data_IF_825388470416
#
_entry.id   IF_825388470416
#
_cell.length_a   1.000
_cell.length_b   1.000
_cell.length_c   1.000
_cell.angle_alpha   90.00
_cell.angle_beta   90.00
_cell.angle_gamma   90.00
#
_symmetry.space_group_name_H-M   'P 1'
#
loop_
_entity.id
_entity.type
_entity.pdbx_description
1 polymer ?
#
# COMPACT_ATOMS: atom_id res chain seq x y z
N UNK A 1 27.23 -26.91 -27.00
CA UNK A 1 26.31 -26.00 -26.72
C UNK A 1 26.44 -25.29 -25.58
N UNK A 2 26.75 -24.09 -26.17
CA UNK A 2 27.12 -22.79 -25.09
C UNK A 2 25.97 -22.14 -24.86
N UNK A 3 25.70 -21.91 -23.62
CA UNK A 3 24.94 -20.75 -23.07
C UNK A 3 25.49 -19.38 -23.12
N UNK A 4 24.89 -19.17 -23.86
CA UNK A 4 25.01 -17.53 -24.08
C UNK A 4 24.83 -16.73 -22.62
N UNK A 5 25.76 -16.80 -21.52
CA UNK A 5 25.45 -15.66 -20.88
C UNK A 5 25.20 -14.29 -21.44
N UNK A 6 23.79 -13.76 -21.31
CA UNK A 6 23.21 -12.26 -21.60
C UNK A 6 24.66 -11.54 -20.61
N UNK A 7 25.07 -10.65 -21.70
CA UNK A 7 26.01 -9.21 -20.97
C UNK A 7 24.99 -8.78 -20.19
N UNK A 8 24.65 -8.81 -18.74
CA UNK A 8 24.08 -7.51 -18.00
C UNK A 8 24.72 -6.30 -18.83
N UNK A 9 23.72 -5.20 -19.21
CA UNK A 9 24.96 -3.93 -19.28
C UNK A 9 24.92 -3.95 -17.38
N UNK A 10 26.27 -2.71 -17.19
CA UNK A 10 25.87 -2.23 -15.69
C UNK A 10 25.21 -1.49 -15.87
N UNK A 11 24.43 -1.35 -14.27
CA UNK A 11 24.02 -0.01 -14.09
C UNK A 11 24.66 1.03 -14.07
N UNK A 12 24.19 2.54 -14.70
CA UNK A 12 24.54 3.70 -14.85
C UNK A 12 25.14 3.67 -12.99
N UNK A 13 26.37 4.87 -13.23
CA UNK A 13 26.83 5.75 -12.11
C UNK A 13 25.68 6.04 -10.93
N UNK A 14 24.36 7.13 -11.75
CA UNK A 14 23.56 7.42 -10.81
C UNK A 14 22.52 6.54 -10.47
N UNK A 15 21.98 5.52 -11.16
CA UNK A 15 21.48 4.53 -10.33
C UNK A 15 21.89 3.73 -9.40
N UNK A 16 23.53 3.70 -9.48
CA UNK A 16 23.82 2.82 -8.38
C UNK A 16 24.33 3.61 -6.98
N UNK A 17 24.23 5.09 -7.22
CA UNK A 17 24.45 5.53 -6.12
C UNK A 17 22.94 6.14 -5.14
N UNK A 18 21.80 6.26 -6.18
CA UNK A 18 20.13 6.05 -5.88
C UNK A 18 19.53 5.07 -5.08
N UNK A 19 20.20 3.84 -5.14
CA UNK A 19 20.41 2.05 -4.81
C UNK A 19 21.00 2.51 -3.53
N UNK A 20 22.18 2.62 -3.32
CA UNK A 20 22.98 2.68 -1.96
C UNK A 20 22.21 3.81 -0.59
N UNK A 21 22.04 5.03 -1.58
CA UNK A 21 21.31 6.19 -0.18
C UNK A 21 20.14 5.69 -0.32
N UNK A 22 19.15 4.63 -1.00
CA UNK A 22 18.07 3.90 -0.46
C UNK A 22 18.24 2.58 0.51
N UNK A 23 19.52 2.18 0.55
CA UNK A 23 19.56 1.03 1.53
C UNK A 23 20.36 1.90 2.56
N UNK A 24 21.01 2.65 2.54
CA UNK A 24 21.37 3.48 4.14
C UNK A 24 20.27 3.96 4.73
N UNK A 25 19.33 4.75 3.86
CA UNK A 25 18.21 5.21 4.86
C UNK A 25 17.45 4.21 5.35
N UNK A 26 16.95 2.96 4.37
CA UNK A 26 16.47 1.73 5.04
C UNK A 26 17.54 1.18 6.09
N UNK A 27 18.31 0.81 6.14
CA UNK A 27 19.19 0.60 7.63
C UNK A 27 18.93 1.34 8.80
N UNK A 28 19.48 2.95 8.60
CA UNK A 28 19.69 3.97 9.54
C UNK A 28 17.67 3.58 10.29
N UNK A 29 16.45 3.56 9.12
CA UNK A 29 15.09 3.36 10.11
C UNK A 29 15.29 2.34 10.96
N UNK A 30 15.50 1.27 10.47
CA UNK A 30 15.74 -0.04 10.72
C UNK A 30 16.07 -0.05 12.46
N UNK A 31 17.53 0.50 12.55
CA UNK A 31 18.46 1.00 13.70
C UNK A 31 17.87 1.20 14.62
N UNK A 32 16.93 2.12 14.28
CA UNK A 32 16.19 3.44 15.01
C UNK A 32 15.18 3.04 15.44
N UNK A 33 14.20 2.30 14.65
CA UNK A 33 13.09 1.47 15.06
C UNK A 33 13.67 0.56 16.76
N UNK A 34 14.61 -0.81 16.26
CA UNK A 34 15.09 -1.30 16.78
C UNK A 34 15.49 -1.16 18.36
N UNK A 35 16.03 0.53 18.27
CA UNK A 35 16.52 0.99 19.14
C UNK A 35 15.66 1.74 20.30
N UNK A 36 14.83 2.66 20.01
CA UNK A 36 13.55 3.46 20.23
C UNK A 36 12.23 3.02 19.95
N UNK A 37 11.25 2.19 20.24
CA UNK A 37 10.05 1.68 19.53
C UNK A 37 9.44 3.14 19.23
N UNK A 38 9.58 4.70 20.00
CA UNK A 38 9.04 5.56 19.80
C UNK A 38 9.41 6.95 18.38
N UNK A 39 10.34 5.66 17.92
CA UNK A 39 10.73 6.44 16.74
C UNK A 39 10.11 5.57 15.39
N UNK A 40 9.65 4.75 15.71
CA UNK A 40 8.50 4.17 15.17
C UNK A 40 7.07 4.65 15.11
N UNK A 41 6.59 4.85 16.16
CA UNK A 41 5.29 5.56 16.63
C UNK A 41 5.10 6.04 17.93
N UNK A 42 4.85 6.96 18.40
CA UNK A 42 5.00 8.01 19.39
C UNK A 42 3.11 8.67 19.41
N UNK A 43 2.39 8.20 20.48
CA UNK A 43 0.93 7.92 20.44
C UNK A 43 0.57 9.81 20.96
N UNK A 44 1.75 10.05 21.73
CA UNK A 44 1.34 11.58 22.10
C UNK A 44 2.10 12.70 21.10
N UNK A 45 2.68 12.39 20.09
CA UNK A 45 2.83 13.20 19.22
C UNK A 45 1.98 13.13 17.92
N UNK A 46 1.56 11.35 17.63
CA UNK A 46 0.17 11.85 16.78
C UNK A 46 -0.92 11.85 17.48
N UNK A 47 -1.36 11.59 18.56
CA UNK A 47 -2.72 12.80 19.29
C UNK A 47 -2.79 14.29 18.86
N UNK A 48 -1.82 14.72 19.03
CA UNK A 48 -1.56 16.08 18.50
C UNK A 48 -1.47 16.72 17.32
N UNK A 49 -1.11 15.47 16.47
CA UNK A 49 -1.14 16.08 15.20
C UNK A 49 -2.17 15.86 14.63
N UNK A 50 -2.94 14.45 15.20
CA UNK A 50 -4.75 14.38 14.83
C UNK A 50 -5.32 15.42 15.30
N UNK A 51 -5.35 16.00 16.24
CA UNK A 51 -6.38 17.27 17.01
C UNK A 51 -5.83 18.37 15.92
N UNK A 52 -4.80 18.54 16.11
CA UNK A 52 -4.51 19.49 14.49
C UNK A 52 -4.88 19.73 13.25
N UNK A 53 -4.89 18.16 12.33
CA UNK A 53 -5.54 18.13 10.97
C UNK A 53 -7.09 17.74 11.21
N UNK A 54 -7.58 17.79 12.20
CA UNK A 54 -8.87 17.40 11.97
C UNK A 54 -9.66 18.50 13.03
N UNK A 55 -9.07 19.28 13.30
CA UNK A 55 -9.48 20.59 14.20
C UNK A 55 -10.43 21.68 13.91
N UNK A 56 -11.29 21.37 12.20
CA UNK A 56 -12.48 22.05 12.15
C UNK A 56 -13.70 20.89 11.46
N UNK A 57 -13.11 19.89 11.97
CA UNK A 57 -14.38 18.93 11.73
C UNK A 57 -14.79 17.99 13.01
N UNK A 58 -16.19 18.18 13.06
CA UNK A 58 -16.69 17.72 14.08
C UNK A 58 -17.57 16.42 13.49
N UNK A 59 -16.97 15.29 13.99
CA UNK A 59 -17.74 14.45 13.38
C UNK A 59 -19.19 13.86 13.36
N UNK A 60 -19.36 14.68 14.88
CA UNK A 60 -21.04 14.41 14.79
C UNK A 60 -21.94 14.63 13.58
N UNK A 61 -21.24 15.59 12.94
CA UNK A 61 -22.22 16.62 11.82
C UNK A 61 -21.62 16.13 10.90
N UNK A 62 -20.23 15.62 10.67
CA UNK A 62 -19.41 15.43 9.66
C UNK A 62 -20.28 14.31 8.58
N UNK A 63 -19.75 14.66 7.13
CA UNK A 63 -20.72 13.86 6.05
C UNK A 63 -19.38 13.62 5.02
N UNK A 64 -19.28 12.58 4.50
CA UNK A 64 -18.37 12.34 3.58
C UNK A 64 -17.84 13.09 2.38
N UNK A 65 -18.52 14.59 2.44
CA UNK A 65 -18.33 15.55 1.53
C UNK A 65 -16.75 16.18 1.55
N UNK A 66 -17.56 16.68 3.47
CA UNK A 66 -16.38 17.49 3.88
C UNK A 66 -15.17 16.93 4.81
N UNK A 67 -15.39 15.57 4.89
CA UNK A 67 -13.84 15.25 4.90
C UNK A 67 -13.07 14.46 3.92
N UNK A 68 -13.81 14.78 3.01
CA UNK A 68 -13.16 14.62 0.75
C UNK A 68 -12.66 15.17 1.34
N UNK A 69 -12.85 16.94 1.23
CA UNK A 69 -12.63 18.28 0.95
C UNK A 69 -11.11 18.78 1.94
N UNK A 70 -11.47 17.89 2.95
CA UNK A 70 -10.00 17.95 3.47
C UNK A 70 -9.02 17.04 3.37
N UNK A 71 -9.33 15.74 3.08
CA UNK A 71 -7.74 15.07 2.37
C UNK A 71 -7.48 14.90 1.27
N UNK A 72 -8.56 15.70 0.49
CA UNK A 72 -8.06 16.54 -0.80
C UNK A 72 -6.92 17.68 -0.52
N UNK A 73 -7.96 18.85 0.01
CA UNK A 73 -7.35 19.85 0.04
C UNK A 73 -5.74 19.46 1.06
N UNK A 74 -5.62 19.16 2.15
CA UNK A 74 -4.64 18.39 3.00
C UNK A 74 -3.21 17.75 2.35
N UNK A 75 -3.60 17.39 1.12
CA UNK A 75 -2.84 16.16 0.27
C UNK A 75 -1.87 17.00 -0.82
N UNK A 76 -0.83 17.86 0.10
CA UNK A 76 0.30 18.99 -0.46
C UNK A 76 1.03 19.04 -1.28
N UNK A 77 2.08 17.34 -0.67
CA UNK A 77 2.69 16.72 -1.70
C UNK A 77 2.60 15.70 -2.40
N UNK A 78 2.29 16.18 -3.78
CA UNK A 78 1.75 14.43 -4.30
C UNK A 78 3.14 13.58 -5.00
N UNK A 79 3.52 12.75 -4.00
CA UNK A 79 4.03 11.85 -4.71
C UNK A 79 4.57 10.90 -5.88
N UNK A 80 5.18 10.98 -6.66
CA UNK A 80 5.56 9.80 -7.71
C UNK A 80 5.36 8.06 -7.20
N UNK A 81 4.92 7.40 -8.29
CA UNK A 81 4.75 6.04 -7.36
C UNK A 81 6.69 5.89 -7.33
N UNK A 82 7.34 5.52 -6.32
CA UNK A 82 8.26 5.20 -6.23
C UNK A 82 8.28 4.51 -4.66
N UNK A 83 8.18 2.88 -5.03
CA UNK A 83 7.74 2.35 -3.62
C UNK A 83 9.11 2.07 -2.71
N UNK A 84 10.69 2.10 -3.27
CA UNK A 84 11.96 2.22 -2.75
C UNK A 84 12.34 3.63 -2.04
N UNK A 85 11.70 4.42 -2.55
CA UNK A 85 11.78 5.98 -1.91
C UNK A 85 11.30 5.75 -0.77
N UNK A 86 9.88 5.47 -0.44
CA UNK A 86 9.04 5.68 0.53
C UNK A 86 8.42 4.63 1.37
N UNK A 87 8.02 3.73 0.76
CA UNK A 87 7.08 2.47 0.87
C UNK A 87 7.91 1.78 1.92
N UNK A 88 8.94 0.88 1.43
CA UNK A 88 9.75 -0.05 2.05
C UNK A 88 10.89 0.55 3.03
N UNK A 89 11.59 1.83 2.75
CA UNK A 89 12.63 2.58 3.81
C UNK A 89 11.84 3.18 5.00
N UNK A 90 10.44 3.13 4.90
CA UNK A 90 9.92 3.39 6.03
C UNK A 90 8.52 3.75 6.56
N UNK A 91 7.53 3.93 5.68
CA UNK A 91 5.76 4.02 5.44
C UNK A 91 5.53 2.52 5.33
N UNK A 92 6.30 1.25 5.05
CA UNK A 92 5.62 -0.12 5.41
C UNK A 92 6.52 -1.13 6.56
N UNK A 93 7.59 -0.45 7.11
CA UNK A 93 8.12 -0.78 7.89
C UNK A 93 7.37 -1.29 9.32
N UNK A 94 7.81 -2.72 9.70
CA UNK A 94 6.97 -2.90 10.92
C UNK A 94 7.36 -2.84 11.95
N UNK A 95 7.18 -2.80 13.46
CA UNK A 95 7.49 -2.88 14.43
C UNK A 95 9.18 -3.56 14.98
N UNK A 96 9.14 -4.66 14.58
CA UNK A 96 10.15 -4.97 14.14
C UNK A 96 11.47 -5.27 13.21
N UNK A 97 11.15 -3.78 12.10
CA UNK A 97 12.11 -3.06 11.18
C UNK A 97 12.03 -4.02 10.00
N UNK A 98 11.13 -4.96 9.91
CA UNK A 98 10.59 -6.21 8.58
C UNK A 98 9.51 -5.60 7.74
N UNK A 99 9.77 -5.55 6.52
CA UNK A 99 8.52 -5.71 5.80
C UNK A 99 7.45 -7.33 5.75
N UNK A 100 6.28 -7.07 5.69
CA UNK A 100 5.39 -7.73 5.67
C UNK A 100 4.56 -7.95 4.42
N UNK A 101 4.10 -8.63 3.48
CA UNK A 101 3.26 -9.16 2.33
C UNK A 101 1.86 -8.84 2.86
N UNK A 102 1.28 -8.06 1.76
CA UNK A 102 0.26 -7.34 2.76
C UNK A 102 -1.05 -8.68 2.22
N UNK A 103 -0.87 -9.77 1.53
CA UNK A 103 -1.81 -10.70 1.40
C UNK A 103 -1.53 -12.16 2.15
N UNK A 104 -0.03 -12.34 2.25
CA UNK A 104 0.59 -13.75 2.53
C UNK A 104 0.94 -13.73 3.71
N UNK A 105 1.21 -12.51 4.15
CA UNK A 105 1.67 -12.42 5.31
C UNK A 105 3.63 -12.87 5.67
N UNK A 106 3.51 -12.82 4.50
CA UNK A 106 5.47 -13.14 5.06
C UNK A 106 6.15 -12.22 4.78
N UNK A 107 7.13 -12.39 5.88
CA UNK A 107 7.99 -11.45 6.34
C UNK A 107 9.23 -11.44 5.66
N UNK A 108 9.75 -10.15 5.48
CA UNK A 108 10.95 -9.67 4.27
C UNK A 108 11.93 -8.83 4.83
N UNK A 109 12.86 -8.88 4.58
CA UNK A 109 13.98 -7.94 4.99
C UNK A 109 14.03 -6.45 3.83
N UNK A 110 13.46 -5.55 4.21
CA UNK A 110 13.73 -4.10 3.29
C UNK A 110 14.78 -4.04 2.23
N UNK A 111 15.91 -4.30 2.77
CA UNK A 111 16.95 -4.46 2.41
C UNK A 111 16.96 -5.10 0.36
N UNK A 112 16.66 -6.26 0.58
CA UNK A 112 16.08 -7.53 0.08
C UNK A 112 15.31 -6.63 -1.46
N UNK A 113 14.00 -6.45 -0.86
CA UNK A 113 12.67 -6.06 -1.45
C UNK A 113 13.58 -4.88 -2.07
N UNK A 114 14.23 -4.30 -1.83
CA UNK A 114 14.63 -2.53 -2.48
C UNK A 114 15.63 -3.38 -3.72
N UNK A 115 16.06 -4.06 -3.46
CA UNK A 115 17.36 -4.78 -4.21
C UNK A 115 16.63 -5.40 -5.53
N UNK A 116 15.80 -6.40 -4.64
CA UNK A 116 14.88 -7.03 -5.66
C UNK A 116 14.24 -6.24 -7.32
N UNK A 117 13.70 -4.78 -6.35
CA UNK A 117 12.96 -3.97 -7.18
C UNK A 117 13.94 -2.93 -7.90
N UNK A 118 15.10 -3.12 -7.63
CA UNK A 118 15.97 -2.21 -8.37
C UNK A 118 16.60 -3.16 -9.38
N UNK A 119 16.52 -4.59 -9.22
CA UNK A 119 17.41 -5.25 -10.42
C UNK A 119 16.05 -5.19 -11.29
N UNK A 120 15.09 -5.47 -11.09
CA UNK A 120 13.52 -5.16 -11.74
C UNK A 120 13.59 -4.26 -12.56
N UNK A 121 14.12 -2.91 -11.93
CA UNK A 121 14.05 -1.73 -13.22
C UNK A 121 15.31 -1.82 -13.76
N UNK A 122 16.34 -2.42 -13.57
CA UNK A 122 17.43 -2.57 -14.75
C UNK A 122 17.32 -3.39 -15.87
N UNK A 123 16.22 -4.34 -15.52
CA UNK A 123 15.95 -5.04 -16.89
C UNK A 123 14.87 -4.23 -17.51
N UNK A 124 13.51 -3.37 -17.24
CA UNK A 124 12.81 -2.48 -17.92
C UNK A 124 13.35 -1.91 -18.64
N UNK A 125 14.66 -1.02 -17.71
CA UNK A 125 15.18 0.07 -18.56
C UNK A 125 16.11 -0.75 -19.76
N UNK A 126 16.62 -1.88 -19.48
CA UNK A 126 17.37 -2.77 -20.54
C UNK A 126 16.55 -2.71 -22.06
N UNK A 127 15.39 -3.50 -21.66
CA UNK A 127 14.33 -3.53 -22.45
C UNK A 127 13.62 -2.32 -23.10
N UNK A 128 14.23 -1.72 -22.58
CA UNK A 128 12.80 -0.50 -23.34
C UNK A 128 13.99 0.45 -24.25
N UNK A 129 15.23 0.41 -24.22
CA UNK A 129 16.57 0.26 -24.64
C UNK A 129 16.91 -0.15 -26.08
N UNK A 130 16.30 -1.18 -25.78
CA UNK A 130 16.47 -2.30 -27.30
C UNK A 130 15.38 -2.65 -28.47
N UNK A 131 14.29 -1.68 -27.67
CA UNK A 131 12.92 -2.02 -28.68
C UNK A 131 12.20 -3.18 -28.69
N UNK A 132 12.42 -3.87 -27.82
CA UNK A 132 11.51 -5.03 -27.52
C UNK A 132 10.31 -4.75 -26.86
N UNK A 133 9.26 -4.88 -27.58
CA UNK A 133 8.12 -4.66 -27.59
C UNK A 133 7.36 -4.45 -26.29
N UNK A 134 7.10 -3.88 -25.13
CA UNK A 134 7.16 -3.21 -23.84
C UNK A 134 5.71 -4.62 -23.42
N UNK A 135 4.97 -5.16 -23.97
CA UNK A 135 3.66 -5.73 -23.47
C UNK A 135 3.45 -6.85 -22.81
N UNK A 136 4.56 -8.19 -23.48
CA UNK A 136 4.58 -9.44 -22.91
C UNK A 136 5.82 -9.10 -21.57
N UNK A 137 7.11 -8.59 -21.79
CA UNK A 137 8.19 -8.54 -21.03
C UNK A 137 7.83 -7.83 -19.57
N UNK A 138 7.43 -6.67 -19.62
CA UNK A 138 7.03 -6.16 -18.63
C UNK A 138 5.56 -7.01 -17.37
N UNK A 139 4.99 -7.57 -18.30
CA UNK A 139 4.12 -8.28 -17.26
C UNK A 139 4.73 -9.20 -16.58
N UNK A 140 6.08 -9.88 -16.67
CA UNK A 140 6.99 -10.79 -15.78
C UNK A 140 7.49 -10.11 -14.75
N UNK A 141 7.76 -8.67 -15.05
CA UNK A 141 8.54 -8.42 -14.39
C UNK A 141 7.97 -7.78 -13.06
N UNK A 142 7.40 -7.73 -11.93
CA UNK A 142 6.78 -7.56 -11.32
C UNK A 142 7.26 -6.80 -10.01
N UNK A 143 7.25 -5.35 -9.40
CA UNK A 143 7.60 -4.76 -8.01
C UNK A 143 7.17 -5.77 -6.78
N UNK A 144 7.74 -5.31 -5.61
CA UNK A 144 6.86 -5.92 -4.44
C UNK A 144 6.01 -4.65 -4.26
N UNK A 145 5.11 -4.18 -4.33
CA UNK A 145 4.15 -3.19 -4.56
C UNK A 145 2.94 -3.23 -5.02
N UNK A 146 1.95 -3.33 -4.19
CA UNK A 146 0.61 -3.76 -4.30
C UNK A 146 0.08 -2.23 -4.64
N UNK A 147 -0.75 -1.88 -5.01
CA UNK A 147 -2.11 -0.93 -5.00
C UNK A 147 -3.54 -1.58 -4.74
N UNK A 148 -3.94 -1.69 -3.24
CA UNK A 148 -5.00 -1.77 -2.93
C UNK A 148 -6.15 -1.45 -3.82
N UNK A 149 -5.93 -0.19 -4.62
CA UNK A 149 -7.07 0.12 -5.67
C UNK A 149 -6.14 -0.14 -7.19
N UNK A 150 -6.40 -1.00 -7.71
CA UNK A 150 -5.79 -1.38 -9.07
C UNK A 150 -5.65 -0.27 -9.88
N UNK A 151 -4.46 -0.29 -10.36
CA UNK A 151 -3.99 1.24 -11.14
C UNK A 151 -5.06 1.57 -12.65
N UNK A 152 -5.55 -0.02 -13.04
CA UNK A 152 -5.96 -0.20 -14.51
C UNK A 152 -7.60 0.25 -13.67
N UNK A 153 -8.18 0.74 -12.92
CA UNK A 153 -9.36 1.41 -12.78
C UNK A 153 -9.14 2.92 -12.68
N UNK A 154 -8.35 3.38 -12.58
CA UNK A 154 -7.82 5.06 -13.16
C UNK A 154 -6.96 5.37 -13.65
N UNK A 155 -6.66 4.48 -15.08
CA UNK A 155 -5.90 5.21 -16.24
C UNK A 155 -4.46 4.84 -15.44
N UNK A 156 -4.22 4.62 -14.13
CA UNK A 156 -2.47 5.00 -13.74
C UNK A 156 -2.34 6.45 -13.23
N UNK A 157 -3.02 7.00 -13.42
CA UNK A 157 -2.92 8.77 -13.15
C UNK A 157 -2.68 8.95 -12.40
N UNK A 158 -1.21 9.99 -12.24
CA UNK A 158 -1.49 10.81 -10.57
C UNK A 158 -2.11 11.74 -10.45
N UNK A 159 -2.65 11.80 -9.31
CA UNK A 159 -1.64 11.47 -8.10
C UNK A 159 -2.08 10.61 -7.38
N UNK A 160 -2.93 9.71 -7.99
CA UNK A 160 -3.86 8.22 -7.37
C UNK A 160 -2.36 7.01 -7.35
N UNK A 161 -1.83 7.11 -8.44
CA UNK A 161 -0.88 5.87 -8.91
C UNK A 161 0.15 6.06 -7.72
N UNK A 162 0.98 7.55 -7.27
CA UNK A 162 1.71 7.77 -6.21
C UNK A 162 1.14 7.92 -4.39
N UNK A 163 -0.16 7.60 -4.44
CA UNK A 163 -0.88 7.69 -3.19
C UNK A 163 -0.21 6.71 -2.38
N UNK A 164 0.36 7.17 -1.04
CA UNK A 164 1.08 5.98 -0.16
C UNK A 164 0.14 5.44 0.85
N UNK A 165 -1.18 5.88 0.94
CA UNK A 165 -2.38 5.50 1.70
C UNK A 165 -2.96 3.99 1.05
N UNK A 166 -2.66 3.79 -0.50
CA UNK A 166 -2.93 2.41 -1.25
C UNK A 166 -1.92 1.81 -1.77
N UNK A 167 -0.34 1.70 -1.12
CA UNK A 167 0.44 1.08 -1.35
C UNK A 167 1.13 0.82 -0.52
N UNK A 168 1.19 -0.53 -0.83
CA UNK A 168 1.66 -2.01 0.29
C UNK A 168 3.22 -2.95 -0.11
N UNK A 169 4.07 -2.96 0.25
CA UNK A 169 4.45 -4.73 0.51
C UNK A 169 4.11 -5.25 -0.15
N UNK A 170 3.86 -6.09 -0.92
CA UNK A 170 3.30 -7.35 -1.62
C UNK A 170 4.06 -8.21 -1.99
N UNK A 171 4.25 -9.93 -2.11
CA UNK A 171 5.02 -10.62 -3.37
C UNK A 171 4.31 -10.77 -4.77
N UNK A 172 5.25 -10.67 -5.04
CA UNK A 172 4.75 -10.52 -6.80
C UNK A 172 3.69 -11.29 -6.89
N UNK A 173 3.74 -13.19 -6.30
CA UNK A 173 3.10 -13.58 -6.94
C UNK A 173 1.10 -13.76 -6.31
N UNK A 174 1.15 -13.25 -5.62
CA UNK A 174 0.28 -12.89 -4.58
C UNK A 174 -0.83 -11.39 -5.44
N UNK A 175 0.54 -10.29 -5.77
CA UNK A 175 -0.33 -9.49 -6.52
C UNK A 175 -0.64 -9.86 -7.99
N UNK A 176 -0.06 -11.11 -8.81
CA UNK A 176 -0.61 -11.64 -9.80
C UNK A 176 -1.74 -12.34 -9.83
N UNK A 177 -2.12 -12.93 -8.68
CA UNK A 177 -3.09 -13.70 -8.27
C UNK A 177 -4.54 -12.83 -7.82
N UNK A 178 -3.81 -11.53 -7.57
CA UNK A 178 -4.89 -10.68 -6.83
C UNK A 178 -5.55 -9.90 -8.77
N UNK A 179 -4.29 -9.80 -9.11
CA UNK A 179 -4.89 -9.12 -10.43
C UNK A 179 -5.57 -7.74 -10.25
N UNK A 180 -6.08 -7.48 -11.19
CA UNK A 180 -7.50 -6.46 -10.90
C UNK A 180 -8.77 -6.47 -10.29
N UNK A 181 -8.90 -7.58 -9.85
CA UNK A 181 -10.57 -8.09 -9.29
C UNK A 181 -11.13 -6.93 -7.64
N UNK A 182 -11.95 -6.60 -7.80
CA UNK A 182 -12.80 -6.31 -6.72
C UNK A 182 -12.57 -7.42 -5.60
N UNK A 183 -12.42 -6.52 -4.22
CA UNK A 183 -12.63 -7.35 -2.96
C UNK A 183 -13.99 -8.15 -3.06
N UNK A 184 -14.04 -9.25 -2.81
CA UNK A 184 -14.86 -10.01 -2.00
C UNK A 184 -14.88 -10.91 -1.00
N UNK A 185 -16.22 -11.47 -0.37
CA UNK A 185 -16.03 -12.57 0.26
C UNK A 185 -16.85 -13.82 -0.05
N UNK A 186 -15.82 -15.04 0.00
CA UNK A 186 -16.53 -16.02 -0.79
C UNK A 186 -17.35 -16.75 0.62
N UNK A 187 -18.34 -17.43 0.47
CA UNK A 187 -18.85 -18.05 1.73
C UNK A 187 -18.23 -19.85 1.65
N UNK A 188 -17.28 -19.78 0.86
CA UNK A 188 -16.58 -21.28 0.95
C UNK A 188 -15.46 -21.10 1.09
N UNK A 189 -14.52 -19.38 1.80
CA UNK A 189 -13.41 -19.77 1.98
C UNK A 189 -13.47 -19.34 3.54
N UNK A 190 -13.09 -20.01 4.27
CA UNK A 190 -12.90 -20.39 6.10
C UNK A 190 -11.83 -19.51 6.57
N UNK A 191 -12.53 -18.50 7.30
CA UNK A 191 -11.51 -17.94 8.09
C UNK A 191 -10.89 -19.18 9.03
N UNK A 192 -10.02 -19.24 9.04
CA UNK A 192 -9.35 -20.03 9.74
C UNK A 192 -8.90 -19.11 10.81
N UNK A 193 -9.31 -20.07 12.36
CA UNK A 193 -9.33 -19.18 13.47
C UNK A 193 -7.73 -19.06 14.03
N UNK A 194 -6.42 -19.47 13.36
CA UNK A 194 -5.23 -19.80 13.48
C UNK A 194 -4.28 -18.73 12.65
N UNK A 195 -4.98 -17.35 12.28
CA UNK A 195 -4.14 -16.16 11.23
C UNK A 195 -2.49 -15.68 11.99
N UNK A 196 -2.65 -15.72 13.53
CA UNK A 196 -1.38 -15.34 14.08
C UNK A 196 -0.59 -15.81 13.70
N UNK A 197 -0.51 -17.37 13.44
CA UNK A 197 0.91 -17.93 13.17
C UNK A 197 0.81 -18.21 11.56
N UNK A 198 -0.05 -17.77 10.69
CA UNK A 198 0.23 -18.56 8.86
C UNK A 198 1.38 -17.58 8.64
N UNK A 199 2.50 -18.06 8.47
CA UNK A 199 3.59 -17.96 7.45
C UNK A 199 3.09 -18.77 6.44
N UNK A 200 2.05 -18.40 5.57
CA UNK A 200 1.39 -19.43 4.34
C UNK A 200 1.60 -18.63 3.21
N UNK A 201 2.44 -19.08 2.07
CA UNK A 201 2.10 -18.83 0.96
C UNK A 201 1.09 -18.64 -0.03
N UNK A 202 -0.18 -18.37 1.01
CA UNK A 202 -1.80 -18.39 0.23
C UNK A 202 -1.88 -16.82 0.76
N UNK A 203 -2.16 -16.76 -1.17
CA UNK A 203 -2.43 -15.40 -1.16
C UNK A 203 -3.78 -14.95 -0.42
N UNK A 204 -4.63 -15.46 -0.34
CA UNK A 204 -5.97 -15.37 -1.02
C UNK A 204 -6.51 -16.20 -1.78
N UNK A 205 -8.12 -15.92 -2.26
CA UNK A 205 -8.44 -16.99 -3.14
C UNK A 205 -9.63 -16.07 -4.27
N UNK A 206 -8.78 -15.99 -5.57
CA UNK A 206 -9.19 -15.62 -6.89
C UNK A 206 -10.12 -16.31 -7.41
N UNK A 207 -11.69 -16.02 -7.48
CA UNK A 207 -12.62 -16.90 -8.17
C UNK A 207 -13.53 -15.63 -8.73
N UNK A 208 -13.95 -16.13 -10.36
CA UNK A 208 -15.19 -15.31 -11.42
C UNK A 208 -14.72 -13.72 -11.13
N UNK A 209 -13.36 -13.58 -11.23
CA UNK A 209 -13.00 -11.94 -11.32
C UNK A 209 -12.77 -10.97 -10.08
N UNK A 210 -12.88 -11.89 -9.08
CA UNK A 210 -13.39 -11.41 -7.37
C UNK A 210 -12.11 -11.88 -6.45
N UNK A 211 -11.86 -10.86 -5.74
CA UNK A 211 -10.43 -11.61 -5.30
C UNK A 211 -10.70 -11.42 -3.54
N UNK A 212 -10.05 -12.09 -2.32
CA UNK A 212 -10.59 -12.51 -0.88
C UNK A 212 -9.20 -12.57 -0.62
N UNK A 213 -8.98 -11.80 0.05
CA UNK A 213 -7.16 -11.76 0.43
C UNK A 213 -7.33 -12.83 1.82
N UNK A 214 -6.60 -13.76 1.99
CA UNK A 214 -5.93 -14.62 3.02
C UNK A 214 -5.94 -13.50 4.73
N UNK A 215 -5.18 -12.48 4.21
CA UNK A 215 -4.85 -11.70 5.09
C UNK A 215 -5.26 -10.07 5.36
N UNK A 216 -5.48 -9.55 6.13
CA UNK A 216 -5.40 -7.97 6.17
C UNK A 216 -6.62 -7.21 5.45
N UNK A 217 -7.57 -8.19 5.41
CA UNK A 217 -8.66 -7.34 5.17
C UNK A 217 -8.89 -6.03 5.76
N UNK A 218 -8.74 -5.91 6.98
CA UNK A 218 -8.87 -4.70 7.20
C UNK A 218 -8.22 -3.29 6.99
N UNK A 219 -7.32 -3.68 6.36
CA UNK A 219 -6.13 -2.71 6.26
C UNK A 219 -6.49 -2.75 4.64
N UNK A 220 -6.82 -3.18 3.96
CA UNK A 220 -7.18 -3.01 2.35
C UNK A 220 -8.23 -2.40 2.62
N UNK A 221 -9.57 -2.76 3.08
CA UNK A 221 -10.97 -2.00 3.41
C UNK A 221 -10.50 -0.37 3.60
N UNK A 222 -10.04 -0.23 4.79
CA UNK A 222 -9.11 0.90 4.84
C UNK A 222 -8.62 2.24 4.02
N UNK A 223 -8.07 1.46 3.18
CA UNK A 223 -7.58 1.70 1.98
C UNK A 223 -8.44 1.88 0.75
N UNK A 224 -9.04 1.08 0.58
CA UNK A 224 -9.95 1.62 -0.51
C UNK A 224 -11.34 2.31 0.06
N UNK A 225 -11.32 2.41 0.87
CA UNK A 225 -12.74 3.43 1.74
C UNK A 225 -11.60 4.54 1.57
N UNK A 226 -10.66 5.16 2.25
CA UNK A 226 -9.95 6.13 1.77
C UNK A 226 -9.82 6.73 0.35
N UNK A 227 -9.62 5.85 -0.17
CA UNK A 227 -9.05 6.24 -2.13
C UNK A 227 -10.93 6.50 -2.26
N UNK A 228 -11.46 6.07 -2.25
CA UNK A 228 -13.29 6.59 -2.42
C UNK A 228 -13.99 7.91 -2.04
N UNK A 229 -13.22 8.10 -0.93
CA UNK A 229 -13.41 9.32 0.04
C UNK A 229 -12.19 10.50 -0.64
N UNK A 230 -11.25 10.04 -1.08
CA UNK A 230 -9.93 10.93 -1.79
C UNK A 230 -10.74 11.05 -2.75
N UNK A 231 -11.21 9.83 -3.78
CA UNK A 231 -10.99 9.94 -5.31
C UNK A 231 -12.65 9.34 -5.84
N UNK A 232 -13.55 10.22 -5.35
CA UNK A 232 -15.00 9.78 -5.34
C UNK A 232 -15.28 9.71 -6.93
N UNK A 233 -14.77 10.02 -7.77
CA UNK A 233 -15.15 10.02 -9.43
C UNK A 233 -13.86 9.60 -10.47
N UNK A 234 -12.89 9.00 -9.69
CA UNK A 234 -11.79 8.56 -10.48
C UNK A 234 -11.79 7.05 -10.70
N UNK A 235 -12.43 6.42 -10.33
CA UNK A 235 -12.90 5.15 -11.20
C UNK A 235 -13.62 5.28 -12.04
N UNK A 236 -12.95 4.37 -13.06
CA UNK A 236 -13.91 4.19 -13.98
C UNK A 236 -15.52 3.34 -13.36
N UNK A 237 -16.46 3.92 -14.00
CA UNK A 237 -17.77 3.38 -13.56
C UNK A 237 -18.21 1.72 -13.69
N UNK A 238 -17.52 1.40 -14.30
CA UNK A 238 -17.58 -0.50 -14.32
C UNK A 238 -16.74 -1.14 -13.47
N UNK A 239 -15.53 -0.72 -12.89
CA UNK A 239 -15.13 -1.21 -11.69
C UNK A 239 -15.88 -0.41 -10.56
N UNK A 240 -15.96 1.08 -10.75
CA UNK A 240 -16.95 1.11 -9.68
C UNK A 240 -18.29 1.02 -9.10
N UNK A 241 -18.98 0.22 -9.82
CA UNK A 241 -20.24 -0.69 -9.50
C UNK A 241 -19.75 -2.17 -8.62
N UNK A 242 -18.76 -2.45 -9.55
CA UNK A 242 -18.06 -3.80 -8.44
C UNK A 242 -17.45 -3.81 -7.06
N UNK A 243 -17.36 -2.26 -6.92
CA UNK A 243 -17.29 -2.08 -5.24
C UNK A 243 -18.02 -2.27 -4.39
N UNK A 244 -17.70 -3.39 -3.06
CA UNK A 244 -19.09 -3.46 -1.99
C UNK A 244 -18.54 -2.77 -1.12
N UNK A 245 -19.18 -1.51 -0.80
CA UNK A 245 -19.00 -0.57 0.02
C UNK A 245 -19.04 -1.09 1.24
N UNK A 246 -19.98 -2.00 1.84
CA UNK A 246 -20.85 -2.41 2.63
C UNK A 246 -19.95 -3.85 3.47
N UNK A 247 -19.35 -4.54 2.40
CA UNK A 247 -18.64 -5.41 2.73
C UNK A 247 -16.87 -4.71 3.29
N UNK A 248 -16.57 -4.00 2.51
CA UNK A 248 -15.14 -2.84 3.01
C UNK A 248 -15.73 -2.53 4.52
N UNK A 249 -16.83 -1.61 4.88
CA UNK A 249 -17.20 -1.58 6.52
C UNK A 249 -17.12 -2.28 7.21
N UNK A 250 -17.99 -3.87 6.77
CA UNK A 250 -17.44 -5.06 7.42
C UNK A 250 -16.41 -5.51 8.17
N UNK A 251 -15.52 -5.12 6.85
CA UNK A 251 -14.00 -5.80 6.97
C UNK A 251 -13.30 -4.80 7.80
N UNK A 252 -13.70 -3.51 7.87
CA UNK A 252 -13.14 -2.52 8.28
C UNK A 252 -13.24 -2.41 9.70
N UNK A 253 -14.84 -3.09 10.19
CA UNK A 253 -15.04 -2.98 11.98
C UNK A 253 -14.56 -4.04 12.47
N UNK A 254 -14.56 -5.42 11.47
CA UNK A 254 -14.10 -6.36 11.83
C UNK A 254 -12.39 -6.71 12.65
N UNK A 255 -11.67 -6.00 11.95
CA UNK A 255 -10.42 -5.67 12.06
C UNK A 255 -9.72 -4.05 12.01
N UNK A 256 -10.16 -4.06 13.79
CA UNK A 256 -9.48 -2.75 13.72
C UNK A 256 -8.21 -1.88 13.25
N UNK A 257 -7.78 -1.03 13.36
CA UNK A 257 -6.48 -0.17 12.95
C UNK A 257 -5.20 -0.52 14.20
N UNK A 258 -4.30 -0.96 13.92
CA UNK A 258 -3.21 -1.51 14.57
C UNK A 258 -1.85 -0.19 14.46
N UNK A 259 -1.15 -0.61 15.86
CA UNK A 259 0.08 0.44 15.38
C UNK A 259 0.88 0.19 14.32
N UNK A 260 0.34 -0.52 13.39
CA UNK A 260 1.33 -0.14 12.43
C UNK A 260 0.85 0.68 11.21
N UNK A 261 -0.53 0.41 11.34
CA UNK A 261 -1.62 1.45 10.28
C UNK A 261 -1.46 3.01 10.70
N UNK A 262 -1.65 2.96 12.21
CA UNK A 262 -1.29 4.14 12.90
C UNK A 262 0.31 4.73 12.45
N UNK A 263 1.40 4.20 12.16
CA UNK A 263 2.43 4.52 11.90
C UNK A 263 2.70 5.09 10.53
N UNK A 264 1.72 4.19 9.70
CA UNK A 264 1.65 4.67 8.52
C UNK A 264 1.11 5.76 7.94
N UNK A 265 -0.12 5.87 8.91
CA UNK A 265 -0.72 7.02 8.65
C UNK A 265 0.16 8.07 8.74
N UNK A 266 0.70 8.30 10.09
CA UNK A 266 1.44 9.42 10.83
C UNK A 266 2.72 9.21 9.63
N UNK A 267 3.26 8.44 9.11
CA UNK A 267 4.45 8.18 8.34
C UNK A 267 4.33 9.60 7.08
N UNK A 268 2.99 8.82 6.49
CA UNK A 268 2.44 9.43 5.14
C UNK A 268 1.62 10.93 5.18
N UNK A 269 1.28 11.40 6.96
CA UNK A 269 0.73 12.59 6.76
C UNK A 269 2.24 13.16 6.58
N UNK A 270 3.25 12.70 7.96
CA UNK A 270 4.82 13.81 7.49
C UNK A 270 5.01 13.92 6.27
N UNK A 271 4.59 13.00 4.91
CA UNK A 271 5.72 12.85 3.29
C UNK A 271 4.38 13.95 3.10
N UNK A 272 2.73 13.38 2.73
CA UNK A 272 1.95 13.55 1.85
C UNK A 272 1.25 15.07 2.40
N UNK A 273 1.04 15.40 3.93
CA UNK A 273 -0.03 15.85 4.57
C UNK A 273 -0.96 15.74 4.69
N UNK A 274 -1.76 14.76 4.05
CA UNK A 274 -3.13 14.08 4.40
C UNK A 274 -2.52 13.18 5.01
N UNK A 275 -4.21 12.51 6.18
CA UNK A 275 -4.57 11.70 6.91
C UNK A 275 -5.56 10.66 6.44
N UNK A 276 -5.69 9.40 6.74
CA UNK A 276 -6.55 8.31 6.42
C UNK A 276 -7.69 8.13 7.70
N UNK A 277 -8.63 9.34 7.47
CA UNK A 277 -9.50 9.64 8.66
C UNK A 277 -10.14 8.06 9.11
N UNK A 278 -9.92 6.80 8.47
CA UNK A 278 -10.30 5.39 8.60
C UNK A 278 -9.69 4.74 9.78
N UNK A 279 -8.64 5.22 9.93
CA UNK A 279 -7.42 5.17 11.01
C UNK A 279 -7.75 5.59 11.99
N UNK A 280 -7.47 7.27 11.88
CA UNK A 280 -7.50 8.38 13.07
C UNK A 280 -8.79 8.53 13.66
N UNK A 281 -10.28 7.76 12.86
CA UNK A 281 -11.70 7.43 13.53
C UNK A 281 -12.09 6.47 13.39
N UNK A 282 -12.12 5.48 13.53
CA UNK A 282 -12.43 4.04 12.81
C UNK A 282 -13.91 4.11 13.33
N UNK A 283 -14.45 4.27 14.61
CA UNK A 283 -15.93 4.19 14.82
C UNK A 283 -16.27 5.22 14.18
N UNK A 284 -16.28 6.85 14.42
CA UNK A 284 -16.80 8.10 13.90
C UNK A 284 -16.80 7.92 11.97
N UNK A 285 -16.15 6.65 11.59
CA UNK A 285 -16.11 7.07 10.23
C UNK A 285 -17.13 5.74 9.78
N UNK A 286 -17.31 4.57 10.34
CA UNK A 286 -18.54 3.87 10.39
C UNK A 286 -19.99 4.90 10.08
N UNK A 287 -20.09 5.63 11.22
CA UNK A 287 -21.72 6.67 11.06
C UNK A 287 -21.38 7.63 10.42
N UNK A 288 -20.35 8.22 9.58
CA UNK A 288 -20.36 9.06 8.06
C UNK A 288 -20.58 8.39 7.00
N UNK A 289 -20.37 6.85 6.71
CA UNK A 289 -20.53 5.98 6.54
C UNK A 289 -21.94 5.58 6.08
N UNK A 290 -22.94 5.82 7.45
CA UNK A 290 -24.44 5.16 7.54
C UNK A 290 -25.26 6.16 7.07
N UNK A 291 -24.73 7.13 7.32
CA UNK A 291 -25.70 8.65 6.72
C UNK A 291 -25.72 8.96 5.05
#
# INVERSE_FOLDING_TARGET
>A
MDQGFEKRKPADRADVKQLEKRLLQTKTSVENILKDQKLYYDPGKSEQSIKTYYRNINFQEANRKALGELVQSSHKKKVRYDPSEYVYPWVDLRPDGKLKSIYSGETREPEDVIQEDFETYLKNKAASEENEIPGEFSSLLKYNCEHAVPQSWYDKKEPMRGDLHHLFTCDPRCNSIRSNYPYYDFANYPIQEAAVNRVERQCGKAENEYFEPEYAKGVVARSMLYFLLRYPEEIEPGYRKKVDEELLLQWHQAEPPGIYEQHRNQAIYSIQGNRNPFIDFPEEMIQVYNT
#
